data_IF_635715879565
#
_entry.id   IF_635715879565
#
_cell.length_a   1.000
_cell.length_b   1.000
_cell.length_c   1.000
_cell.angle_alpha   90.00
_cell.angle_beta   90.00
_cell.angle_gamma   90.00
#
_symmetry.space_group_name_H-M   'P 1'
#
loop_
_entity.id
_entity.type
_entity.pdbx_description
1 polymer ?
#
# COMPACT_ATOMS: atom_id res chain seq x y z
N UNK A 1 -20.75 15.50 16.04
CA UNK A 1 -19.29 15.40 16.61
C UNK A 1 -19.13 14.84 17.63
N UNK A 2 -18.59 14.05 17.68
CA UNK A 2 -18.16 12.94 18.99
C UNK A 2 -16.92 13.65 19.18
N UNK A 3 -16.55 14.87 20.02
CA UNK A 3 -15.44 15.13 20.76
C UNK A 3 -15.40 14.74 22.07
N UNK A 4 -15.78 13.84 22.86
CA UNK A 4 -15.05 13.14 23.99
C UNK A 4 -14.05 11.84 23.74
N UNK A 5 -13.44 11.56 24.48
CA UNK A 5 -12.94 10.59 24.47
C UNK A 5 -13.44 9.53 24.86
N UNK A 6 -14.13 8.09 23.76
CA UNK A 6 -14.41 7.30 24.03
C UNK A 6 -13.61 6.19 24.13
N UNK A 7 -13.77 5.33 25.41
CA UNK A 7 -13.13 3.76 25.19
C UNK A 7 -13.66 2.83 24.43
N UNK A 8 -12.28 2.46 24.13
CA UNK A 8 -13.06 0.88 23.13
C UNK A 8 -13.31 -0.39 24.23
N UNK A 9 -13.49 -1.89 23.68
CA UNK A 9 -13.60 -2.02 25.01
C UNK A 9 -12.31 -3.31 25.29
N UNK A 10 -11.04 -2.40 24.69
CA UNK A 10 -9.99 -2.85 25.39
C UNK A 10 -9.36 -2.17 27.18
N UNK A 11 -10.54 -0.49 26.74
CA UNK A 11 -10.62 0.58 27.28
C UNK A 11 -8.98 1.26 27.15
N UNK A 12 -8.68 1.37 26.33
CA UNK A 12 -7.80 2.40 25.40
C UNK A 12 -8.45 3.55 25.05
N UNK A 13 -8.36 4.89 25.31
CA UNK A 13 -8.70 6.21 24.67
C UNK A 13 -8.72 5.81 23.22
N UNK A 14 -9.67 5.99 22.52
CA UNK A 14 -10.27 6.29 21.19
C UNK A 14 -10.31 7.74 20.86
N UNK A 15 -9.58 8.38 19.88
CA UNK A 15 -9.98 9.63 19.12
C UNK A 15 -10.87 9.68 18.12
N UNK A 16 -12.01 10.24 17.59
CA UNK A 16 -12.50 10.10 16.89
C UNK A 16 -12.44 11.32 16.03
N UNK A 17 -11.94 11.37 14.91
CA UNK A 17 -11.43 12.55 14.29
C UNK A 17 -12.36 12.90 12.47
N UNK A 18 -13.77 13.62 12.37
CA UNK A 18 -14.69 13.45 11.14
C UNK A 18 -15.86 13.01 11.64
N UNK A 19 -17.04 13.01 10.56
CA UNK A 19 -17.92 13.14 10.54
C UNK A 19 -18.31 11.19 11.24
N UNK A 20 -19.05 10.39 12.15
CA UNK A 20 -19.66 9.16 12.27
C UNK A 20 -20.95 9.07 12.34
N UNK A 21 -21.44 8.24 11.87
CA UNK A 21 -22.82 7.60 11.76
C UNK A 21 -23.14 6.97 13.04
N UNK A 22 -23.83 7.27 13.62
CA UNK A 22 -24.68 6.71 14.58
C UNK A 22 -26.00 6.17 14.40
N UNK A 23 -26.40 4.90 15.15
CA UNK A 23 -27.63 4.63 15.18
C UNK A 23 -28.88 5.49 16.14
N UNK A 24 -29.86 5.57 16.49
CA UNK A 24 -31.08 5.75 17.12
C UNK A 24 -30.72 5.74 18.83
N UNK A 25 -29.46 4.54 18.66
CA UNK A 25 -29.54 4.55 20.00
C UNK A 25 -28.02 5.61 20.51
N UNK A 26 -27.29 5.96 19.91
CA UNK A 26 -26.17 6.66 19.74
C UNK A 26 -24.84 5.83 19.63
N UNK A 27 -24.85 4.56 19.21
CA UNK A 27 -24.24 3.54 19.01
C UNK A 27 -23.43 4.04 17.22
N UNK A 28 -22.03 3.51 17.12
CA UNK A 28 -21.52 3.73 15.54
C UNK A 28 -22.50 2.88 15.01
N UNK A 29 -22.90 3.09 13.60
CA UNK A 29 -23.04 1.77 13.03
C UNK A 29 -21.59 1.71 12.12
N UNK A 30 -21.78 0.14 12.32
CA UNK A 30 -20.61 -0.69 12.14
C UNK A 30 -20.83 -1.28 10.98
N UNK A 31 -20.83 -1.03 9.56
CA UNK A 31 -21.26 -1.18 8.32
C UNK A 31 -21.16 -0.25 7.49
N UNK A 32 -20.68 -0.47 6.29
CA UNK A 32 -20.30 -0.08 5.12
C UNK A 32 -21.80 0.66 4.57
N UNK A 33 -22.01 1.79 4.25
CA UNK A 33 -23.25 2.39 3.90
C UNK A 33 -23.05 3.78 2.98
N UNK A 34 -23.81 4.05 1.97
CA UNK A 34 -24.38 5.35 1.53
C UNK A 34 -25.59 6.03 2.05
N UNK A 35 -25.33 7.68 2.74
CA UNK A 35 -26.32 8.66 2.66
C UNK A 35 -26.62 9.54 1.90
N UNK A 36 -28.16 10.02 1.90
CA UNK A 36 -27.96 10.88 1.28
C UNK A 36 -28.40 12.08 2.60
N UNK A 37 -27.19 13.22 2.19
CA UNK A 37 -27.41 14.69 3.57
C UNK A 37 -28.34 15.66 2.59
N UNK A 38 -28.73 15.85 3.49
CA UNK A 38 -29.88 16.82 2.76
C UNK A 38 -29.46 18.44 3.55
N UNK A 39 -28.69 19.52 2.97
CA UNK A 39 -28.03 20.72 3.36
C UNK A 39 -27.65 20.41 5.18
N UNK A 40 -27.21 19.12 5.60
CA UNK A 40 -26.94 19.36 7.05
C UNK A 40 -25.51 20.03 6.83
N UNK A 41 -25.79 20.86 7.69
CA UNK A 41 -24.09 21.91 8.83
C UNK A 41 -24.01 21.18 9.67
N UNK A 42 -22.41 21.40 9.88
CA UNK A 42 -21.88 20.80 10.79
C UNK A 42 -20.12 21.65 10.70
N UNK A 43 -19.95 22.31 11.84
CA UNK A 43 -19.12 22.95 11.92
C UNK A 43 -18.56 24.24 10.83
N UNK A 44 -19.67 24.47 10.62
CA UNK A 44 -19.76 25.79 8.95
C UNK A 44 -19.36 24.59 7.95
N UNK A 45 -19.18 23.60 7.60
CA UNK A 45 -19.60 22.87 6.52
C UNK A 45 -20.87 22.27 6.13
N UNK A 46 -21.11 22.82 5.02
CA UNK A 46 -22.51 22.41 4.30
C UNK A 46 -22.36 21.00 3.59
N UNK A 47 -22.90 19.78 4.06
CA UNK A 47 -23.17 18.48 3.18
C UNK A 47 -24.69 17.94 2.63
N UNK A 48 -24.36 18.28 1.36
CA UNK A 48 -25.41 18.25 0.09
C UNK A 48 -25.09 16.84 -0.63
N UNK A 49 -26.41 15.69 -0.79
CA UNK A 49 -25.58 14.54 -1.69
C UNK A 49 -25.43 13.71 -1.10
N UNK A 50 -24.89 12.55 -1.67
CA UNK A 50 -24.48 11.15 -1.19
C UNK A 50 -23.56 11.02 -1.18
N UNK A 51 -22.99 10.93 0.62
CA UNK A 51 -21.81 10.08 1.01
C UNK A 51 -21.56 8.68 1.26
N UNK A 52 -20.71 8.21 1.54
CA UNK A 52 -19.67 6.87 1.83
C UNK A 52 -19.23 7.04 3.36
N UNK A 53 -20.38 6.04 3.89
CA UNK A 53 -19.29 5.41 5.33
C UNK A 53 -18.73 4.33 5.04
N UNK A 54 -17.92 4.27 5.50
CA UNK A 54 -17.06 2.76 5.69
C UNK A 54 -17.56 1.55 6.73
N UNK A 55 -16.71 0.32 7.27
CA UNK A 55 -17.01 -0.47 7.93
C UNK A 55 -16.98 0.11 9.56
N UNK A 56 -16.38 1.18 9.69
CA UNK A 56 -16.25 1.78 11.51
C UNK A 56 -17.56 2.97 11.12
N UNK A 57 -18.00 3.21 10.29
CA UNK A 57 -19.36 3.96 10.42
C UNK A 57 -18.61 5.55 10.13
N UNK A 58 -17.14 6.10 9.83
CA UNK A 58 -16.89 7.26 9.26
C UNK A 58 -17.51 7.73 7.87
N UNK A 59 -17.53 8.64 7.77
CA UNK A 59 -17.58 9.41 6.47
C UNK A 59 -16.43 9.27 5.86
N UNK A 60 -16.41 9.12 4.87
CA UNK A 60 -14.90 8.78 3.76
C UNK A 60 -15.36 10.19 2.86
N UNK A 61 -13.85 11.06 3.45
CA UNK A 61 -13.90 12.56 2.84
C UNK A 61 -12.81 12.78 1.66
N UNK A 62 -11.56 11.99 1.70
CA UNK A 62 -10.51 11.63 0.90
C UNK A 62 -11.34 10.91 -0.34
N UNK A 63 -10.78 11.71 -1.49
CA UNK A 63 -11.21 11.18 -2.77
C UNK A 63 -10.84 9.68 -3.33
N UNK A 64 -11.59 9.25 -3.86
CA UNK A 64 -11.45 7.52 -4.56
C UNK A 64 -12.95 7.07 -4.82
N UNK A 65 -12.02 5.52 -5.29
CA UNK A 65 -13.43 4.94 -6.15
C UNK A 65 -14.08 3.35 -4.65
N UNK A 66 -15.20 3.29 -4.22
CA UNK A 66 -15.25 2.24 -3.76
C UNK A 66 -16.46 1.36 -4.51
N UNK A 67 -16.29 -0.05 -4.30
CA UNK A 67 -16.81 -1.01 -4.70
C UNK A 67 -18.44 -1.48 -3.66
N UNK A 68 -19.40 -0.71 -4.47
CA UNK A 68 -20.99 -0.82 -3.51
C UNK A 68 -21.52 -2.03 -4.34
N UNK A 69 -22.43 -2.87 -3.65
CA UNK A 69 -23.31 -3.54 -4.22
C UNK A 69 -24.30 -3.61 -3.04
N UNK A 70 -25.19 -2.23 -2.99
CA UNK A 70 -26.50 -2.42 -2.07
C UNK A 70 -27.45 -1.16 -2.43
N UNK A 71 -28.75 -1.36 -1.44
CA UNK A 71 -29.35 -0.59 -1.74
C UNK A 71 -29.47 0.59 -1.13
N UNK A 72 -29.10 2.14 -1.04
CA UNK A 72 -29.03 2.98 -0.47
C UNK A 72 -29.64 4.46 -1.05
N UNK A 73 -30.27 5.10 -0.58
CA UNK A 73 -31.39 6.39 -0.43
C UNK A 73 -31.81 6.35 -2.10
N UNK A 74 -32.81 5.14 -1.83
CA UNK A 74 -33.92 5.01 -2.92
C UNK A 74 -33.21 4.47 -4.69
N UNK A 75 -31.91 4.12 -4.60
CA UNK A 75 -31.09 3.31 -5.90
C UNK A 75 -30.21 2.19 -5.15
N UNK A 76 -30.04 1.58 -6.44
CA UNK A 76 -29.11 0.35 -6.40
C UNK A 76 -27.74 1.09 -6.95
N UNK A 77 -26.49 0.35 -5.88
CA UNK A 77 -25.64 0.60 -6.78
C UNK A 77 -25.03 -0.52 -6.68
N UNK A 78 -24.02 -0.92 -7.76
CA UNK A 78 -23.88 -1.76 -8.17
C UNK A 78 -22.56 -2.21 -8.90
N UNK A 79 -21.33 -2.21 -8.20
CA UNK A 79 -20.01 -1.28 -9.19
C UNK A 79 -19.46 -0.46 -8.33
N UNK A 80 -18.28 0.09 -9.08
CA UNK A 80 -17.35 1.18 -8.40
C UNK A 80 -17.86 2.44 -8.69
N UNK A 81 -18.01 3.12 -8.01
CA UNK A 81 -18.20 4.35 -7.30
C UNK A 81 -17.21 5.78 -6.87
N UNK A 82 -17.03 6.74 -7.65
CA UNK A 82 -16.07 7.50 -7.50
C UNK A 82 -16.97 8.89 -6.24
N UNK A 83 -16.07 8.72 -5.02
CA UNK A 83 -16.48 9.99 -3.72
C UNK A 83 -15.57 10.60 -4.02
N UNK A 84 -15.34 11.93 -4.52
CA UNK A 84 -14.04 12.38 -4.44
C UNK A 84 -15.02 14.16 -4.66
N UNK A 85 -16.01 14.75 -5.19
CA UNK A 85 -16.50 15.84 -4.78
C UNK A 85 -16.34 16.92 -3.51
N UNK A 86 -16.45 17.17 -3.55
CA UNK A 86 -16.38 18.27 -2.43
C UNK A 86 -16.97 17.78 -0.82
N UNK A 87 -16.07 17.71 0.09
CA UNK A 87 -16.07 17.14 1.17
C UNK A 87 -16.32 15.19 1.16
N UNK A 88 -15.91 14.86 -0.60
CA UNK A 88 -15.95 13.34 -0.29
C UNK A 88 -17.17 12.91 -0.82
N UNK A 89 -18.54 13.81 -1.57
CA UNK A 89 -19.67 13.42 -2.16
C UNK A 89 -19.42 12.47 -3.21
N UNK A 90 -20.51 11.69 -3.57
CA UNK A 90 -20.70 11.56 -4.72
C UNK A 90 -20.75 12.15 -6.15
N UNK A 91 -19.43 12.13 -6.88
CA UNK A 91 -20.05 12.99 -8.07
C UNK A 91 -20.31 12.15 -9.08
N UNK A 92 -21.98 12.92 -9.17
CA UNK A 92 -22.83 12.70 -10.15
C UNK A 92 -23.02 13.33 -11.24
N UNK A 93 -21.79 13.77 -12.18
CA UNK A 93 -21.55 14.53 -13.10
C UNK A 93 -21.14 13.77 -13.91
N UNK A 94 -21.18 13.31 -15.49
CA UNK A 94 -20.55 12.53 -16.56
C UNK A 94 -19.06 13.40 -16.67
N UNK A 95 -17.88 12.56 -16.33
CA UNK A 95 -16.68 13.41 -17.01
C UNK A 95 -15.51 12.35 -16.41
N UNK A 96 -14.40 13.40 -16.83
CA UNK A 96 -13.41 12.75 -16.22
C UNK A 96 -12.77 13.28 -14.65
N UNK A 97 -12.58 12.24 -13.54
CA UNK A 97 -11.95 12.77 -12.09
C UNK A 97 -10.67 13.31 -12.15
N UNK A 98 -10.41 14.06 -11.33
CA UNK A 98 -9.36 14.44 -10.98
C UNK A 98 -7.79 13.20 -11.28
N UNK A 99 -8.48 12.44 -10.67
CA UNK A 99 -7.32 10.96 -10.31
C UNK A 99 -7.45 9.94 -11.85
N UNK A 100 -8.37 10.39 -12.99
CA UNK A 100 -8.01 10.13 -14.31
C UNK A 100 -9.37 9.02 -14.61
N UNK A 101 -10.63 9.08 -13.73
CA UNK A 101 -11.35 7.64 -13.69
C UNK A 101 -12.68 8.45 -14.85
N UNK A 102 -13.33 7.60 -16.08
CA UNK A 102 -14.16 8.34 -16.53
C UNK A 102 -15.53 7.88 -15.45
N UNK A 103 -17.03 9.03 -15.21
CA UNK A 103 -17.62 8.18 -14.30
C UNK A 103 -18.95 8.75 -15.46
N UNK A 104 -19.90 7.78 -15.08
CA UNK A 104 -21.45 8.56 -15.63
C UNK A 104 -21.88 9.44 -14.82
N UNK A 105 -23.28 9.83 -15.25
CA UNK A 105 -23.76 10.57 -14.28
C UNK A 105 -24.18 10.12 -13.34
N UNK A 106 -24.09 8.77 -12.96
CA UNK A 106 -24.96 8.46 -11.60
C UNK A 106 -23.74 8.39 -11.08
N UNK A 107 -22.12 8.83 -10.89
CA UNK A 107 -21.12 8.67 -10.05
C UNK A 107 -20.42 7.35 -10.44
N UNK A 108 -21.12 6.15 -11.33
CA UNK A 108 -20.44 5.09 -11.59
C UNK A 108 -18.89 5.11 -12.73
N UNK A 109 -18.11 4.26 -12.00
CA UNK A 109 -16.92 4.76 -12.78
C UNK A 109 -16.81 3.48 -14.29
N UNK A 110 -16.51 4.13 -15.02
CA UNK A 110 -16.11 2.81 -16.41
C UNK A 110 -15.66 2.21 -16.16
N UNK A 111 -15.61 0.69 -16.53
CA UNK A 111 -14.74 -0.51 -16.19
C UNK A 111 -13.36 -0.38 -17.50
N UNK A 112 -13.59 0.59 -18.46
CA UNK A 112 -12.39 0.12 -19.16
C UNK A 112 -11.03 1.51 -18.21
N UNK A 113 -11.62 1.75 -17.29
CA UNK A 113 -10.77 2.42 -16.41
C UNK A 113 -9.98 1.73 -15.24
N UNK A 114 -10.92 0.78 -14.99
CA UNK A 114 -10.22 -0.34 -13.75
C UNK A 114 -9.55 -1.57 -14.60
N UNK A 115 -8.43 -2.19 -13.65
CA UNK A 115 -7.81 -2.97 -14.42
C UNK A 115 -6.74 -2.77 -14.46
N UNK A 116 -6.03 -3.58 -15.25
CA UNK A 116 -4.40 -3.28 -15.31
C UNK A 116 -3.96 -2.54 -16.60
N UNK A 117 -4.63 -1.83 -17.45
CA UNK A 117 -4.74 -1.12 -18.42
C UNK A 117 -5.16 -0.04 -18.07
N UNK A 118 -6.40 0.44 -17.28
CA UNK A 118 -6.15 1.29 -16.73
C UNK A 118 -5.55 2.10 -15.09
N UNK A 119 -4.50 1.52 -14.74
CA UNK A 119 -3.60 1.30 -13.52
C UNK A 119 -2.40 1.80 -14.61
N UNK A 120 -2.27 1.04 -16.03
CA UNK A 120 -1.31 1.44 -16.70
C UNK A 120 -0.82 2.98 -17.15
N UNK A 121 -2.05 2.98 -17.70
CA UNK A 121 -2.25 4.79 -18.06
C UNK A 121 -2.61 5.86 -17.41
N UNK A 122 -2.85 5.87 -15.72
CA UNK A 122 -3.01 6.28 -14.95
C UNK A 122 -1.64 6.58 -14.14
N UNK A 123 -0.58 5.53 -14.34
CA UNK A 123 0.37 5.06 -14.03
C UNK A 123 1.60 6.35 -14.68
N UNK A 124 1.37 6.15 -16.21
CA UNK A 124 1.92 7.01 -17.23
C UNK A 124 1.97 8.87 -17.38
N UNK A 125 0.47 8.42 -16.99
CA UNK A 125 -0.09 10.15 -16.72
C UNK A 125 0.77 11.09 -15.32
N UNK A 126 0.58 10.12 -14.37
CA UNK A 126 0.82 10.50 -13.35
C UNK A 126 2.88 10.95 -13.04
N UNK A 127 3.49 9.63 -13.60
CA UNK A 127 4.72 9.92 -13.78
C UNK A 127 5.01 10.70 -15.00
N UNK A 128 4.41 11.34 -15.77
CA UNK A 128 4.61 12.23 -16.53
C UNK A 128 4.46 13.94 -16.01
N UNK A 129 4.04 13.74 -14.96
CA UNK A 129 4.04 14.59 -13.77
C UNK A 129 5.09 15.43 -13.06
N UNK A 130 6.23 14.31 -13.49
CA UNK A 130 7.49 14.56 -11.99
C UNK A 130 8.57 14.18 -13.24
N UNK A 131 9.59 14.77 -12.83
CA UNK A 131 10.81 15.29 -13.39
C UNK A 131 11.56 13.58 -13.32
N UNK A 132 12.44 13.46 -13.55
CA UNK A 132 13.35 12.45 -13.00
C UNK A 132 13.09 11.21 -14.65
N UNK A 133 13.62 10.23 -14.05
CA UNK A 133 13.69 8.78 -15.18
C UNK A 133 12.95 7.91 -13.92
N UNK A 134 12.13 7.22 -14.82
CA UNK A 134 11.00 6.38 -14.23
C UNK A 134 10.98 4.74 -14.62
N UNK A 135 10.80 3.95 -13.93
CA UNK A 135 10.80 2.30 -15.17
C UNK A 135 10.18 1.94 -13.44
N UNK A 136 8.88 1.03 -14.24
CA UNK A 136 7.73 0.64 -13.32
C UNK A 136 7.51 -0.97 -14.18
N UNK A 137 7.50 -1.56 -13.19
CA UNK A 137 6.98 -3.08 -13.70
C UNK A 137 5.74 -3.31 -12.84
N UNK A 138 4.33 -4.29 -13.06
CA UNK A 138 3.16 -4.07 -12.21
C UNK A 138 3.17 -5.34 -12.54
N UNK A 139 3.00 -6.42 -11.58
CA UNK A 139 2.47 -7.77 -11.67
C UNK A 139 1.53 -8.13 -10.78
N UNK A 140 0.02 -8.38 -11.35
CA UNK A 140 -1.05 -8.87 -10.41
C UNK A 140 -0.76 -10.67 -10.04
N UNK A 141 -0.64 -10.58 -9.17
CA UNK A 141 -0.35 -12.25 -8.88
C UNK A 141 -1.52 -13.11 -8.88
N UNK A 142 -2.75 -12.90 -8.90
CA UNK A 142 -3.73 -13.44 -8.91
C UNK A 142 -4.04 -13.70 -10.36
N UNK A 143 -4.20 -12.89 -11.65
CA UNK A 143 -4.48 -13.07 -12.52
C UNK A 143 -3.15 -13.36 -13.48
N UNK A 144 -2.13 -13.15 -12.96
CA UNK A 144 -1.04 -13.19 -14.03
C UNK A 144 -0.86 -11.85 -14.68
N UNK A 145 -2.02 -11.18 -15.22
CA UNK A 145 -1.44 -9.95 -15.85
C UNK A 145 -0.80 -8.71 -15.08
N UNK A 146 0.45 -8.48 -15.99
CA UNK A 146 1.31 -7.42 -15.98
C UNK A 146 1.48 -6.35 -17.19
N UNK A 147 2.24 -5.43 -16.72
CA UNK A 147 2.47 -4.72 -17.73
C UNK A 147 4.25 -3.74 -17.60
N UNK A 148 4.74 -2.96 -18.02
CA UNK A 148 6.34 -2.41 -18.22
C UNK A 148 6.06 -1.48 -18.65
N UNK A 149 6.61 -0.03 -17.84
CA UNK A 149 7.10 0.97 -17.93
C UNK A 149 8.11 1.60 -18.59
N UNK A 150 8.82 1.92 -19.78
CA UNK A 150 10.10 2.50 -19.38
C UNK A 150 11.22 1.76 -18.98
N UNK A 151 11.18 0.55 -19.58
CA UNK A 151 12.08 -0.63 -18.92
C UNK A 151 13.42 -0.07 -19.23
N UNK A 152 13.91 0.66 -18.59
CA UNK A 152 15.58 0.70 -18.53
C UNK A 152 16.10 0.65 -17.09
N UNK A 153 17.77 0.33 -17.73
CA UNK A 153 18.53 0.29 -16.56
C UNK A 153 18.72 1.22 -16.02
N UNK A 154 18.40 1.16 -14.55
CA UNK A 154 18.46 2.73 -13.36
C UNK A 154 19.72 1.63 -12.28
N UNK A 155 20.01 2.73 -11.48
CA UNK A 155 20.85 2.32 -10.55
C UNK A 155 20.13 1.87 -9.11
N UNK A 156 20.47 0.59 -9.07
CA UNK A 156 19.56 0.04 -8.08
C UNK A 156 19.53 1.07 -6.41
N UNK A 157 20.35 1.60 -6.32
CA UNK A 157 20.75 1.95 -4.80
C UNK A 157 20.11 1.04 -3.77
N UNK A 158 20.15 1.00 -2.95
CA UNK A 158 19.78 0.36 -1.51
C UNK A 158 18.70 -0.68 -2.09
N UNK A 159 18.34 -0.35 -3.01
CA UNK A 159 17.44 -2.02 -3.45
C UNK A 159 17.86 -3.24 -3.70
N UNK A 160 19.28 -3.01 -4.40
CA UNK A 160 20.27 -4.65 -4.19
C UNK A 160 20.36 -5.12 -2.88
N UNK A 161 19.70 -4.61 -1.68
CA UNK A 161 20.09 -4.80 -0.58
C UNK A 161 18.94 -6.18 -0.26
N UNK A 162 17.79 -6.03 -1.00
CA UNK A 162 16.71 -7.27 -1.54
C UNK A 162 17.46 -8.51 -2.11
N UNK A 163 17.93 -8.31 -2.95
CA UNK A 163 18.94 -9.37 -3.92
C UNK A 163 19.73 -10.19 -3.03
N UNK A 164 20.67 -9.28 -1.64
CA UNK A 164 21.43 -10.18 -1.35
C UNK A 164 20.90 -10.72 -0.01
N UNK A 165 19.75 -10.20 0.51
CA UNK A 165 18.49 -10.80 0.64
C UNK A 165 18.05 -12.39 0.81
N UNK A 166 17.84 -12.22 -0.56
CA UNK A 166 17.08 -13.23 -1.01
C UNK A 166 18.33 -14.32 -1.32
N UNK A 167 19.66 -14.07 -2.07
CA UNK A 167 20.70 -14.75 -1.69
C UNK A 167 21.34 -15.34 -0.76
N UNK A 168 20.89 -14.79 0.33
CA UNK A 168 21.69 -14.76 1.72
C UNK A 168 20.56 -16.28 2.03
N UNK A 169 19.35 -16.09 2.23
CA UNK A 169 18.25 -17.03 2.42
C UNK A 169 18.66 -18.35 1.42
N UNK A 170 18.50 -18.04 0.16
CA UNK A 170 18.90 -19.13 -0.66
C UNK A 170 20.17 -20.19 -0.35
N UNK A 171 21.36 -19.26 0.36
CA UNK A 171 22.22 -20.15 0.40
C UNK A 171 22.61 -20.18 2.40
N UNK A 172 21.60 -19.84 2.58
CA UNK A 172 21.38 -19.93 4.16
C UNK A 172 23.14 -21.16 5.13
N UNK A 173 22.60 -22.02 4.20
CA UNK A 173 24.06 -23.49 4.89
C UNK A 173 25.14 -22.82 4.99
N UNK A 174 25.47 -22.36 3.73
CA UNK A 174 27.18 -22.29 3.25
C UNK A 174 27.47 -20.50 4.04
N UNK A 175 26.31 -18.98 4.12
CA UNK A 175 26.87 -18.51 4.88
C UNK A 175 27.01 -18.45 5.90
N UNK A 176 26.21 -19.57 6.39
CA UNK A 176 26.46 -19.94 7.96
C UNK A 176 27.91 -20.51 8.57
N UNK A 177 28.05 -21.64 7.24
CA UNK A 177 29.37 -22.51 7.68
C UNK A 177 30.86 -20.98 7.19
N UNK A 178 30.41 -20.09 6.53
CA UNK A 178 31.56 -19.17 6.32
C UNK A 178 31.48 -17.95 7.71
N UNK A 179 30.17 -17.82 8.11
CA UNK A 179 30.24 -17.37 9.69
C UNK A 179 31.23 -18.16 10.60
N UNK A 180 30.40 -19.02 10.47
CA UNK A 180 30.97 -20.32 11.88
C UNK A 180 32.87 -20.18 11.70
N UNK A 181 33.19 -20.73 10.40
CA UNK A 181 34.73 -20.77 9.88
C UNK A 181 35.40 -19.05 10.78
N UNK A 182 34.89 -18.20 10.33
CA UNK A 182 35.30 -16.58 10.33
C UNK A 182 35.36 -16.39 12.29
N UNK A 183 34.10 -17.02 12.84
CA UNK A 183 33.72 -17.11 14.20
C UNK A 183 34.71 -18.00 15.00
N UNK A 184 35.69 -19.03 14.04
CA UNK A 184 36.47 -20.33 14.72
C UNK A 184 35.09 -20.86 15.93
N UNK A 185 33.73 -21.11 15.33
CA UNK A 185 32.74 -22.03 16.41
C UNK A 185 32.30 -22.99 15.46
N UNK A 186 31.56 -23.90 16.00
CA UNK A 186 30.47 -24.82 15.55
C UNK A 186 29.91 -24.09 14.27
N UNK A 187 29.07 -24.68 13.85
CA UNK A 187 27.75 -23.97 13.17
C UNK A 187 26.98 -23.89 13.46
N UNK A 188 26.42 -24.92 15.01
CA UNK A 188 25.71 -25.26 15.53
C UNK A 188 25.41 -23.96 16.42
N UNK A 189 26.61 -23.37 16.95
CA UNK A 189 26.48 -22.55 18.11
C UNK A 189 25.83 -21.51 17.54
N UNK A 190 24.83 -20.88 18.26
CA UNK A 190 24.04 -20.28 18.57
C UNK A 190 24.14 -18.69 17.96
N UNK A 191 25.55 -18.60 18.54
CA UNK A 191 25.79 -16.94 17.95
C UNK A 191 26.43 -16.58 16.50
N UNK A 192 26.29 -17.87 16.12
CA UNK A 192 26.77 -17.79 14.43
C UNK A 192 25.34 -17.41 13.56
N UNK A 193 23.95 -18.08 14.13
CA UNK A 193 22.78 -17.74 13.28
C UNK A 193 22.85 -16.41 13.75
N UNK A 194 22.61 -16.05 15.26
CA UNK A 194 22.59 -14.62 15.66
C UNK A 194 22.98 -13.51 14.83
N UNK A 195 24.30 -14.02 14.60
CA UNK A 195 25.20 -12.79 13.88
C UNK A 195 24.85 -12.65 12.54
N UNK A 196 24.35 -14.12 11.92
CA UNK A 196 23.99 -13.67 10.71
C UNK A 196 22.35 -12.68 10.53
N UNK A 197 21.81 -13.19 10.92
CA UNK A 197 20.30 -12.32 11.60
C UNK A 197 20.55 -11.11 11.88
N UNK A 198 21.94 -10.97 12.50
CA UNK A 198 21.70 -9.32 13.26
C UNK A 198 22.41 -8.78 11.65
N UNK A 199 23.17 -9.07 10.78
CA UNK A 199 23.64 -8.34 9.51
C UNK A 199 21.96 -8.58 8.68
N UNK A 200 21.54 -9.56 8.65
CA UNK A 200 19.92 -9.83 7.38
C UNK A 200 19.14 -8.08 8.01
N UNK A 201 19.04 -7.72 9.85
CA UNK A 201 18.24 -7.09 10.04
C UNK A 201 19.06 -5.85 10.38
N UNK A 202 19.90 -5.61 10.29
CA UNK A 202 20.78 -4.10 10.16
C UNK A 202 20.53 -3.70 8.56
N UNK A 203 20.65 -4.68 7.64
CA UNK A 203 20.93 -4.49 6.05
C UNK A 203 19.32 -3.86 5.77
N UNK A 204 18.28 -4.87 6.70
CA UNK A 204 17.09 -4.10 5.85
C UNK A 204 15.90 -3.14 6.68
N UNK A 205 16.37 -3.39 7.85
CA UNK A 205 15.47 -2.12 8.58
C UNK A 205 16.02 -0.96 8.60
N UNK A 206 17.64 -0.91 8.61
CA UNK A 206 18.23 0.74 8.65
C UNK A 206 19.31 0.95 7.69
N UNK A 207 18.77 0.47 6.80
CA UNK A 207 19.47 -0.06 5.30
C UNK A 207 21.17 0.21 5.39
N UNK A 208 21.93 -0.62 6.23
CA UNK A 208 23.13 -0.51 6.70
C UNK A 208 23.93 -1.35 5.48
N UNK A 209 24.80 -0.81 5.30
CA UNK A 209 25.77 -0.60 4.28
C UNK A 209 27.20 -1.71 3.95
N UNK A 210 27.48 -1.81 5.71
CA UNK A 210 28.28 -2.29 5.85
C UNK A 210 27.93 -4.10 6.20
N UNK A 211 26.83 -4.11 6.47
CA UNK A 211 26.30 -5.39 6.89
C UNK A 211 25.64 -6.09 5.36
N UNK A 212 25.07 -4.96 4.51
CA UNK A 212 25.21 -6.11 3.39
C UNK A 212 26.50 -6.33 2.56
N UNK A 213 27.88 -5.21 2.65
CA UNK A 213 29.02 -5.78 1.95
C UNK A 213 29.67 -7.40 2.93
N UNK A 214 29.25 -7.18 4.27
CA UNK A 214 29.53 -8.39 4.76
C UNK A 214 28.89 -9.97 4.68
N UNK A 215 27.27 -9.54 4.40
CA UNK A 215 26.40 -10.67 3.74
C UNK A 215 27.08 -11.70 2.29
N UNK A 216 27.81 -9.93 1.72
CA UNK A 216 27.91 -10.60 0.21
C UNK A 216 29.12 -10.92 -0.13
N UNK A 217 30.22 -10.43 1.00
CA UNK A 217 31.36 -11.22 1.67
C UNK A 217 31.39 -12.86 1.90
N UNK A 218 30.25 -13.23 2.90
CA UNK A 218 29.40 -14.65 3.24
C UNK A 218 29.12 -15.23 2.31
N UNK A 219 28.26 -15.18 1.59
CA UNK A 219 28.27 -15.66 -0.06
C UNK A 219 29.20 -16.18 -1.20
N UNK A 220 30.09 -15.16 -0.79
CA UNK A 220 31.68 -15.51 -1.59
C UNK A 220 32.59 -16.12 -0.97
N UNK A 221 32.18 -17.07 0.41
CA UNK A 221 32.75 -17.68 1.15
C UNK A 221 34.61 -16.65 1.63
N UNK A 222 34.18 -15.46 2.11
CA UNK A 222 35.11 -14.37 2.04
C UNK A 222 35.15 -13.76 0.93
N UNK A 223 35.22 -13.86 0.06
CA UNK A 223 35.55 -12.99 -1.51
C UNK A 223 34.01 -11.66 -1.41
N UNK A 224 34.54 -11.11 -1.78
CA UNK A 224 33.63 -9.60 -2.66
C UNK A 224 33.20 -9.72 -3.80
N UNK A 225 34.13 -10.21 -4.39
CA UNK A 225 33.97 -10.26 -5.94
C UNK A 225 32.95 -11.48 -6.51
N UNK A 226 33.28 -13.00 -5.73
CA UNK A 226 32.71 -14.00 -5.67
C UNK A 226 31.27 -14.18 -5.07
N UNK A 227 31.05 -13.37 -3.93
CA UNK A 227 29.51 -12.99 -3.70
C UNK A 227 28.71 -12.27 -4.66
N UNK A 228 29.58 -10.55 -4.97
CA UNK A 228 28.67 -9.87 -5.72
C UNK A 228 28.15 -11.11 -7.15
N UNK A 229 28.81 -11.70 -7.92
CA UNK A 229 28.41 -12.92 -8.68
C UNK A 229 27.37 -13.63 -8.23
N UNK A 230 27.45 -14.01 -7.29
CA UNK A 230 26.26 -14.84 -6.98
C UNK A 230 24.24 -14.31 -6.30
N UNK A 231 24.78 -13.08 -6.40
CA UNK A 231 23.80 -12.04 -6.07
C UNK A 231 23.82 -11.41 -7.42
N UNK A 232 24.33 -11.63 -8.53
CA UNK A 232 23.96 -11.03 -9.65
C UNK A 232 22.89 -12.27 -10.45
N UNK A 233 23.27 -13.56 -10.16
CA UNK A 233 22.77 -14.48 -10.64
C UNK A 233 21.00 -14.55 -10.43
N UNK A 234 20.81 -13.59 -9.64
CA UNK A 234 19.42 -14.01 -9.62
C UNK A 234 17.79 -13.23 -10.61
#
# INVERSE_FOLDING_TARGET
>A
DLKAPAKDGSGEEVSFDGCYMVNNLGKLSASPQVRYMDELVVDKTTYNGLYYFDEYGKMVTDPGIHYLEMNAAGQMFDGYYYFGGENGVLLQEEGETPEGFSVDKSGKVETKDLGMDGLEKRLADLLGTYEGTWSVYVKDLTSDQEFEQNSQSLYSASLIKVFVMAQTYANMDAVLQNEAAKMKKDVTDPSVSTKVNDLLWNMITVSDNESANELVRKLGGGDFQTGAAIVNEF
#
